data_IF_165622119322
#
_entry.id   IF_165622119322
#
_cell.length_a   1.000
_cell.length_b   1.000
_cell.length_c   1.000
_cell.angle_alpha   90.00
_cell.angle_beta   90.00
_cell.angle_gamma   90.00
#
_symmetry.space_group_name_H-M   'P 1'
#
loop_
_entity.id
_entity.type
_entity.pdbx_description
1 polymer ?
#
# COMPACT_ATOMS: atom_id res chain seq x y z
N UNK A 1 -7.80 4.50 -4.22
CA UNK A 1 -7.13 5.18 -3.75
C UNK A 1 -6.63 6.06 -4.11
N UNK A 2 -6.70 7.60 -4.13
CA UNK A 2 -6.18 8.75 -4.73
C UNK A 2 -5.10 9.42 -4.28
N UNK A 3 -3.92 9.71 -5.03
CA UNK A 3 -2.48 9.43 -4.40
C UNK A 3 -2.39 10.77 -5.09
N UNK A 4 -1.95 12.06 -3.99
CA UNK A 4 -1.73 13.13 -4.50
C UNK A 4 0.18 13.34 -5.14
N UNK A 5 0.36 13.14 -5.96
CA UNK A 5 1.92 12.84 -6.07
C UNK A 5 2.46 14.71 -6.58
N UNK A 6 3.16 15.08 -6.20
CA UNK A 6 4.55 16.11 -6.52
C UNK A 6 5.35 15.78 -7.69
N UNK A 7 4.74 15.40 -8.91
CA UNK A 7 5.61 15.31 -9.98
C UNK A 7 6.72 16.47 -10.68
N UNK A 8 7.79 16.13 -10.94
CA UNK A 8 9.03 16.56 -11.39
C UNK A 8 8.69 17.21 -12.67
N UNK A 9 8.36 17.71 -13.24
CA UNK A 9 8.92 17.88 -15.57
C UNK A 9 9.98 18.52 -15.59
N UNK A 10 10.69 18.48 -16.21
CA UNK A 10 12.01 18.97 -16.74
C UNK A 10 11.35 19.82 -17.60
N UNK A 11 11.67 21.10 -18.16
CA UNK A 11 11.25 22.25 -19.08
C UNK A 11 12.66 21.83 -19.76
N UNK A 12 12.34 21.85 -21.31
CA UNK A 12 13.26 22.11 -22.28
C UNK A 12 14.20 23.39 -21.67
N UNK A 13 15.33 23.28 -21.62
CA UNK A 13 16.10 24.91 -21.92
C UNK A 13 15.35 25.64 -23.55
N UNK A 14 15.20 26.73 -23.04
CA UNK A 14 14.97 27.62 -24.56
C UNK A 14 16.41 27.89 -25.17
N UNK A 15 17.26 28.14 -24.59
CA UNK A 15 18.69 28.50 -25.02
C UNK A 15 19.13 27.61 -25.85
N UNK A 16 19.04 26.34 -25.62
CA UNK A 16 19.68 25.23 -26.27
C UNK A 16 18.99 24.07 -27.13
N UNK A 17 17.37 24.46 -26.37
CA UNK A 17 16.33 23.74 -27.31
C UNK A 17 16.07 22.07 -26.59
N UNK A 18 16.66 21.89 -25.52
CA UNK A 18 17.31 20.93 -24.71
C UNK A 18 18.99 19.65 -25.21
N UNK A 19 19.49 20.61 -25.85
CA UNK A 19 20.84 19.80 -26.51
C UNK A 19 21.78 20.07 -25.10
N UNK A 20 22.17 20.92 -24.23
CA UNK A 20 22.52 20.98 -23.33
C UNK A 20 24.26 21.78 -23.67
N UNK A 21 24.28 22.27 -24.92
CA UNK A 21 25.51 22.41 -25.06
C UNK A 21 24.89 24.09 -26.21
N UNK A 22 25.46 25.40 -26.75
CA UNK A 22 25.38 26.32 -27.96
C UNK A 22 26.40 26.05 -28.43
N UNK A 23 26.20 26.22 -29.80
CA UNK A 23 27.92 26.47 -30.67
C UNK A 23 28.02 28.94 -30.82
N UNK A 24 29.23 28.15 -30.31
CA UNK A 24 30.10 29.39 -30.74
C UNK A 24 30.43 29.76 -31.72
N UNK A 25 30.29 30.12 -32.73
CA UNK A 25 31.49 30.93 -34.08
C UNK A 25 32.33 31.83 -33.35
N UNK A 26 33.24 31.46 -33.17
CA UNK A 26 34.36 32.38 -33.25
C UNK A 26 35.31 32.74 -34.48
N UNK A 27 35.21 34.88 -34.86
CA UNK A 27 35.62 34.47 -36.02
C UNK A 27 37.54 35.12 -35.77
N UNK A 28 38.29 34.07 -36.18
CA UNK A 28 39.59 34.65 -36.74
C UNK A 28 40.13 35.14 -37.55
N UNK A 29 41.27 35.54 -37.61
CA UNK A 29 42.41 36.16 -38.76
C UNK A 29 42.43 35.20 -40.29
N UNK A 30 41.83 33.62 -39.27
CA UNK A 30 42.26 32.59 -40.67
C UNK A 30 41.27 31.78 -41.08
N UNK A 31 39.98 32.25 -40.46
CA UNK A 31 38.30 31.36 -40.76
C UNK A 31 37.43 32.21 -39.38
N UNK A 32 36.34 31.18 -39.40
CA UNK A 32 35.48 31.03 -38.39
C UNK A 32 35.53 29.63 -37.86
N UNK A 33 35.86 29.30 -36.77
CA UNK A 33 35.62 28.42 -35.53
C UNK A 33 34.61 28.33 -35.27
N UNK A 34 33.97 27.03 -35.00
CA UNK A 34 33.10 26.82 -34.76
C UNK A 34 32.90 25.89 -33.52
N UNK A 35 33.08 26.24 -32.15
CA UNK A 35 32.91 25.68 -31.08
C UNK A 35 32.14 25.11 -30.12
N UNK A 36 31.73 23.81 -29.42
CA UNK A 36 30.72 23.57 -28.83
C UNK A 36 30.93 23.90 -27.13
N UNK A 37 30.27 24.89 -26.31
CA UNK A 37 30.08 25.19 -25.09
C UNK A 37 28.91 24.75 -24.64
N UNK A 38 29.35 24.23 -23.35
CA UNK A 38 28.14 24.40 -22.14
C UNK A 38 27.05 25.08 -22.32
N UNK A 39 25.69 24.95 -21.99
CA UNK A 39 24.87 26.05 -22.53
C UNK A 39 25.21 27.14 -20.92
N UNK A 40 25.18 27.99 -21.02
CA UNK A 40 25.50 29.31 -19.71
C UNK A 40 24.22 29.16 -19.01
N UNK A 41 23.06 28.74 -19.35
CA UNK A 41 21.78 28.96 -18.48
C UNK A 41 20.93 27.79 -17.94
N UNK A 42 21.38 26.40 -18.75
CA UNK A 42 21.21 25.09 -18.31
C UNK A 42 22.52 24.23 -18.05
N UNK A 43 23.90 24.91 -17.93
CA UNK A 43 24.75 24.57 -17.65
C UNK A 43 25.39 22.77 -17.85
N UNK A 44 24.71 22.59 -19.00
CA UNK A 44 25.08 21.45 -20.34
C UNK A 44 24.03 20.41 -19.51
N UNK A 45 22.56 20.59 -19.31
CA UNK A 45 21.79 19.51 -18.38
C UNK A 45 20.64 19.76 -19.44
N UNK A 46 20.93 20.09 -20.17
CA UNK A 46 19.55 20.52 -21.08
C UNK A 46 18.13 20.80 -20.73
N UNK A 47 17.86 21.35 -19.60
CA UNK A 47 16.61 21.31 -18.59
C UNK A 47 16.92 22.36 -17.87
N UNK A 48 15.83 23.33 -17.54
CA UNK A 48 15.69 24.87 -16.84
C UNK A 48 15.30 24.29 -15.31
N UNK A 49 14.64 23.74 -15.56
CA UNK A 49 13.56 23.67 -13.59
C UNK A 49 13.07 22.34 -13.90
N UNK A 50 12.75 21.91 -12.70
CA UNK A 50 11.78 20.51 -12.07
C UNK A 50 10.45 21.52 -11.58
N UNK A 51 9.40 21.69 -12.82
CA UNK A 51 8.18 22.19 -12.04
C UNK A 51 7.79 20.81 -11.18
N UNK A 52 7.29 21.22 -9.72
CA UNK A 52 6.27 20.06 -9.18
C UNK A 52 4.97 20.23 -9.26
N UNK A 53 4.54 19.48 -10.39
CA UNK A 53 3.03 19.26 -10.59
C UNK A 53 2.52 18.09 -10.02
N UNK A 54 1.29 18.67 -9.03
CA UNK A 54 0.15 17.64 -8.32
C UNK A 54 -0.09 16.85 -9.08
N UNK A 55 -0.36 15.52 -9.27
CA UNK A 55 -1.09 14.58 -9.81
C UNK A 55 -2.22 13.79 -9.23
N UNK A 56 -3.39 13.29 -9.54
CA UNK A 56 -3.89 12.50 -8.71
C UNK A 56 -3.47 11.53 -9.23
N UNK A 57 -3.42 10.21 -8.81
CA UNK A 57 -3.74 8.98 -9.67
C UNK A 57 -4.12 7.81 -9.06
N UNK A 58 -5.09 6.95 -9.48
CA UNK A 58 -5.82 6.04 -9.36
C UNK A 58 -4.71 4.80 -8.97
N UNK A 59 -4.83 4.28 -7.82
CA UNK A 59 -4.10 2.64 -7.88
C UNK A 59 -5.00 1.92 -7.40
N UNK A 60 -5.12 0.77 -8.47
CA UNK A 60 -5.70 -0.47 -7.26
C UNK A 60 -4.84 -1.63 -6.64
N UNK A 61 -5.16 -1.78 -5.33
CA UNK A 61 -4.96 -2.02 -4.27
C UNK A 61 -5.05 -3.65 -4.31
N UNK A 62 -4.59 -4.57 -4.53
CA UNK A 62 -5.36 -5.74 -4.69
C UNK A 62 -5.90 -6.45 -3.05
N UNK A 63 -6.78 -7.16 -2.81
CA UNK A 63 -7.19 -7.55 -1.59
C UNK A 63 -5.61 -8.89 -1.49
N UNK A 64 -5.33 -8.50 -0.04
CA UNK A 64 -4.67 -9.26 0.85
C UNK A 64 -3.17 -9.11 0.81
N UNK A 65 -2.95 -7.39 0.40
CA UNK A 65 -1.88 -6.88 0.68
C UNK A 65 -1.28 -6.96 2.41
N UNK A 66 -0.36 -6.92 2.39
CA UNK A 66 0.70 -6.85 3.79
C UNK A 66 1.67 -5.32 3.76
N UNK A 67 1.81 -5.00 5.33
CA UNK A 67 2.34 -3.76 5.38
C UNK A 67 4.00 -4.17 4.68
N UNK A 68 4.37 -3.00 4.21
CA UNK A 68 5.63 -2.84 3.39
C UNK A 68 5.88 -3.78 2.35
N UNK A 69 4.64 -4.18 1.24
CA UNK A 69 4.61 -4.25 -0.05
C UNK A 69 5.05 -3.08 -0.61
N UNK A 70 5.34 -2.85 -1.94
CA UNK A 70 5.92 -2.13 -2.74
C UNK A 70 4.66 -2.22 -4.12
N UNK A 71 4.13 -1.13 -4.22
CA UNK A 71 3.52 -1.41 -5.58
C UNK A 71 4.11 -0.75 -6.70
N UNK A 72 4.15 -0.95 -7.79
CA UNK A 72 5.04 -0.26 -9.06
C UNK A 72 3.89 0.15 -9.96
N UNK A 73 3.97 1.72 -9.99
CA UNK A 73 2.99 1.98 -11.03
C UNK A 73 4.46 2.67 -12.45
N UNK A 74 3.88 2.07 -13.37
CA UNK A 74 5.02 2.37 -14.51
C UNK A 74 4.80 3.84 -15.03
N UNK A 75 5.75 4.43 -15.34
CA UNK A 75 5.85 5.44 -16.10
C UNK A 75 5.13 6.76 -15.05
N UNK A 76 4.80 6.43 -14.03
CA UNK A 76 4.23 7.85 -13.27
C UNK A 76 5.64 8.30 -12.59
N UNK A 77 6.97 7.75 -12.38
CA UNK A 77 7.97 8.68 -11.49
C UNK A 77 8.24 10.06 -12.05
N UNK A 78 9.22 10.04 -11.66
CA UNK A 78 9.91 11.59 -11.91
C UNK A 78 10.81 11.60 -13.29
N UNK A 79 10.16 12.67 -14.32
CA UNK A 79 10.94 13.09 -15.81
C UNK A 79 12.04 12.93 -15.98
N UNK A 80 12.85 11.55 -16.43
CA UNK A 80 14.11 11.62 -17.01
C UNK A 80 14.93 12.89 -17.68
N UNK A 81 15.66 12.48 -16.90
CA UNK A 81 17.18 13.58 -17.81
C UNK A 81 16.97 14.11 -19.41
N UNK A 82 17.47 15.24 -20.10
CA UNK A 82 17.60 15.14 -21.22
C UNK A 82 16.47 14.77 -21.68
N UNK A 83 15.24 14.51 -21.55
CA UNK A 83 13.73 14.10 -22.15
C UNK A 83 13.61 12.89 -22.68
N UNK A 84 14.68 12.22 -21.44
CA UNK A 84 14.32 10.75 -21.45
C UNK A 84 13.34 9.91 -21.05
N UNK A 85 12.80 8.66 -21.12
CA UNK A 85 11.72 8.50 -20.79
C UNK A 85 11.30 8.81 -19.12
N UNK A 86 10.16 8.68 -18.60
CA UNK A 86 9.82 8.50 -17.11
C UNK A 86 10.33 7.34 -16.68
N UNK A 87 10.54 7.66 -15.08
CA UNK A 87 10.35 6.80 -14.13
C UNK A 87 9.40 5.90 -13.26
N UNK A 88 9.52 4.93 -12.74
CA UNK A 88 8.39 4.27 -12.08
C UNK A 88 8.01 4.73 -10.87
N UNK A 89 6.78 5.04 -10.25
CA UNK A 89 6.77 5.22 -9.13
C UNK A 89 6.74 3.88 -7.85
N UNK A 90 6.79 4.29 -7.19
CA UNK A 90 6.50 2.79 -6.17
C UNK A 90 5.84 3.40 -4.92
N UNK A 91 4.82 2.81 -4.28
CA UNK A 91 3.88 2.92 -3.65
C UNK A 91 3.89 2.07 -2.60
N UNK A 92 4.70 2.65 -0.93
CA UNK A 92 4.51 1.18 0.00
C UNK A 92 3.43 1.76 0.74
N UNK A 93 3.01 0.19 0.93
CA UNK A 93 1.83 0.10 1.69
C UNK A 93 1.89 0.01 3.67
N UNK A 94 1.09 0.58 3.97
CA UNK A 94 1.08 0.30 5.42
C UNK A 94 -0.11 0.03 5.65
N UNK A 95 -0.49 -1.00 6.49
CA UNK A 95 -2.12 -1.66 6.47
C UNK A 95 -2.12 -1.08 8.08
N UNK A 96 -3.40 -0.78 8.50
CA UNK A 96 -3.28 -0.32 9.60
C UNK A 96 -4.22 -1.80 10.58
N UNK A 97 -3.79 -1.60 11.77
CA UNK A 97 -4.40 -2.64 12.84
C UNK A 97 -5.90 -2.84 13.00
N UNK A 98 -6.49 -3.55 12.73
CA UNK A 98 -7.93 -3.95 13.12
C UNK A 98 -8.64 -3.90 14.28
N UNK A 99 -9.66 -3.18 14.94
CA UNK A 99 -9.52 -3.15 16.20
C UNK A 99 -10.38 -4.40 16.61
N UNK A 100 -10.96 -5.35 16.21
CA UNK A 100 -11.73 -6.55 15.71
C UNK A 100 -10.98 -7.55 15.79
N UNK A 101 -10.11 -7.81 14.43
CA UNK A 101 -9.15 -8.95 13.65
C UNK A 101 -7.64 -8.66 13.55
N UNK A 102 -7.27 -9.59 14.39
CA UNK A 102 -5.86 -9.98 14.86
C UNK A 102 -5.57 -10.77 13.14
N UNK A 103 -4.26 -10.24 12.71
CA UNK A 103 -3.78 -10.70 11.28
C UNK A 103 -2.71 -11.82 11.65
N UNK A 104 -2.31 -13.47 11.88
CA UNK A 104 -1.67 -13.45 11.22
C UNK A 104 -1.05 -13.94 10.27
N UNK A 105 -0.62 -12.96 8.78
CA UNK A 105 -0.39 -13.78 7.87
C UNK A 105 -1.35 -13.78 6.98
N UNK A 106 -2.06 -14.66 6.43
CA UNK A 106 -3.44 -14.70 5.46
C UNK A 106 -4.26 -15.27 6.34
N UNK A 107 -4.70 -15.85 8.09
CA UNK A 107 -4.92 -15.98 9.29
C UNK A 107 -5.85 -14.88 9.49
N UNK A 108 -6.78 -15.12 9.95
CA UNK A 108 -7.68 -13.90 11.31
C UNK A 108 -7.69 -14.56 12.21
N UNK A 109 -7.37 -13.51 13.56
CA UNK A 109 -7.59 -14.46 14.67
C UNK A 109 -9.02 -13.41 15.36
N UNK A 110 -10.07 -13.84 15.74
CA UNK A 110 -11.09 -13.04 16.89
C UNK A 110 -11.01 -13.51 18.07
N UNK A 111 -10.94 -12.65 18.53
CA UNK A 111 -11.51 -13.23 20.69
C UNK A 111 -12.53 -12.31 20.88
N UNK A 112 -13.31 -13.83 21.16
CA UNK A 112 -14.91 -14.05 21.50
C UNK A 112 -15.02 -14.02 22.76
N UNK A 113 -15.59 -12.44 23.96
CA UNK A 113 -16.13 -13.26 24.91
C UNK A 113 -17.41 -13.59 25.13
N UNK A 114 -18.02 -14.70 26.07
CA UNK A 114 -18.55 -15.37 25.97
C UNK A 114 -19.32 -15.63 27.50
N UNK A 115 -20.49 -15.46 27.90
CA UNK A 115 -20.75 -15.67 29.53
C UNK A 115 -20.74 -17.53 29.67
N UNK A 116 -20.72 -17.56 31.06
CA UNK A 116 -20.18 -18.76 31.34
C UNK A 116 -21.38 -19.86 31.11
N UNK A 117 -23.09 -18.98 31.35
CA UNK A 117 -24.20 -19.85 31.09
C UNK A 117 -23.90 -20.28 29.38
N UNK A 118 -23.30 -19.78 28.68
CA UNK A 118 -23.41 -20.19 27.10
C UNK A 118 -22.63 -21.31 26.97
N UNK A 119 -21.38 -20.73 27.49
CA UNK A 119 -20.64 -22.11 27.41
C UNK A 119 -21.08 -23.18 28.37
N UNK A 120 -21.17 -23.80 29.63
CA UNK A 120 -21.86 -24.35 29.94
C UNK A 120 -22.67 -25.46 29.28
N UNK A 121 -24.01 -24.50 28.76
CA UNK A 121 -24.76 -25.05 28.24
C UNK A 121 -24.73 -25.40 26.40
N UNK A 122 -23.86 -24.40 25.92
CA UNK A 122 -23.70 -24.76 24.81
C UNK A 122 -24.27 -23.76 23.70
N UNK A 123 -23.79 -22.79 23.01
CA UNK A 123 -24.69 -21.72 22.11
C UNK A 123 -24.34 -21.90 20.59
N UNK A 124 -25.20 -20.95 19.93
CA UNK A 124 -24.67 -20.74 18.66
C UNK A 124 -24.77 -19.48 18.57
N UNK A 125 -23.31 -18.95 18.25
CA UNK A 125 -23.02 -17.76 17.84
C UNK A 125 -22.52 -16.62 16.71
N UNK A 126 -23.08 -15.31 16.70
CA UNK A 126 -23.07 -14.81 15.48
C UNK A 126 -22.03 -13.93 15.47
N UNK A 127 -20.97 -14.70 14.45
CA UNK A 127 -19.61 -14.58 14.69
C UNK A 127 -19.38 -13.31 13.44
N UNK A 128 -18.63 -11.80 13.55
CA UNK A 128 -18.73 -11.30 12.07
C UNK A 128 -17.16 -11.76 11.26
N UNK A 129 -17.57 -11.98 10.21
CA UNK A 129 -16.16 -12.01 9.19
C UNK A 129 -15.88 -10.92 7.87
N UNK A 130 -14.65 -10.99 7.52
CA UNK A 130 -15.16 -10.25 6.08
C UNK A 130 -15.88 -10.10 5.31
N UNK A 131 -16.41 -10.97 5.07
CA UNK A 131 -17.61 -11.05 4.08
C UNK A 131 -19.43 -11.06 4.62
N UNK A 132 -19.38 -10.72 5.86
CA UNK A 132 -20.83 -10.60 6.95
C UNK A 132 -20.70 -11.59 8.00
N UNK A 133 -21.58 -12.16 8.36
CA UNK A 133 -21.75 -12.46 9.79
C UNK A 133 -21.68 -14.05 9.27
N UNK A 134 -21.41 -15.04 10.18
CA UNK A 134 -21.23 -16.90 10.50
C UNK A 134 -22.13 -16.72 11.33
N UNK A 135 -22.57 -18.18 11.40
CA UNK A 135 -22.74 -18.94 12.68
C UNK A 135 -21.82 -20.30 12.92
N UNK A 136 -21.60 -20.02 14.10
CA UNK A 136 -20.68 -20.38 14.97
C UNK A 136 -21.38 -21.59 16.21
N UNK A 137 -21.31 -23.28 15.71
CA UNK A 137 -21.94 -23.58 16.64
C UNK A 137 -20.87 -24.26 18.28
N UNK A 138 -20.97 -22.95 19.15
CA UNK A 138 -19.98 -24.06 20.20
C UNK A 138 -20.78 -24.47 20.87
N UNK A 139 -20.27 -26.31 21.35
CA UNK A 139 -20.87 -27.44 21.87
C UNK A 139 -20.80 -26.64 23.76
N UNK A 140 -21.61 -27.75 24.40
CA UNK A 140 -20.88 -27.31 25.71
C UNK A 140 -20.11 -27.81 25.89
N UNK A 141 -19.34 -27.44 27.31
CA UNK A 141 -18.52 -27.71 28.26
C UNK A 141 -17.10 -27.46 27.67
N UNK A 142 -17.19 -26.35 26.42
CA UNK A 142 -16.24 -25.30 25.65
C UNK A 142 -15.06 -24.68 26.85
N UNK A 143 -14.03 -25.50 26.62
CA UNK A 143 -13.47 -24.62 28.08
C UNK A 143 -12.02 -22.95 27.44
N UNK A 144 -12.25 -21.93 28.08
CA UNK A 144 -11.43 -20.97 27.84
C UNK A 144 -10.25 -21.05 27.10
N UNK A 145 -10.44 -20.47 25.64
CA UNK A 145 -8.97 -20.20 25.47
C UNK A 145 -9.07 -21.26 23.92
N UNK A 146 -10.29 -22.09 23.72
CA UNK A 146 -10.44 -23.16 22.81
C UNK A 146 -10.90 -22.31 21.42
N UNK A 147 -10.11 -22.71 20.41
CA UNK A 147 -10.09 -22.20 18.77
C UNK A 147 -10.53 -23.05 18.16
N UNK A 148 -11.70 -22.11 17.22
CA UNK A 148 -12.84 -22.95 16.62
C UNK A 148 -12.53 -22.25 15.18
N UNK A 149 -12.19 -23.10 14.25
CA UNK A 149 -11.25 -22.79 12.62
C UNK A 149 -12.87 -22.94 11.48
N UNK A 150 -12.66 -21.10 10.85
CA UNK A 150 -13.25 -21.12 10.18
C UNK A 150 -12.92 -21.32 8.97
N UNK A 151 -12.90 -22.28 8.44
CA UNK A 151 -12.47 -22.54 7.14
C UNK A 151 -12.75 -21.49 5.79
N UNK A 152 -11.57 -21.18 5.03
CA UNK A 152 -11.66 -20.17 3.97
C UNK A 152 -12.59 -18.51 4.19
N UNK A 153 -12.34 -18.06 5.83
CA UNK A 153 -12.77 -16.98 6.30
C UNK A 153 -11.63 -15.72 6.61
N UNK A 154 -10.68 -16.31 5.95
CA UNK A 154 -9.47 -15.38 6.25
C UNK A 154 -9.20 -14.41 5.15
N UNK A 155 -8.13 -14.03 4.80
CA UNK A 155 -7.66 -13.06 3.88
C UNK A 155 -7.48 -13.64 2.60
N UNK A 156 -7.17 -12.99 1.71
CA UNK A 156 -7.20 -13.54 0.35
C UNK A 156 -5.54 -13.59 -0.02
N UNK A 157 -5.67 -14.87 -0.96
CA UNK A 157 -3.66 -14.78 -0.54
C UNK A 157 -3.74 -14.12 -2.45
N UNK A 158 -2.45 -13.34 -1.94
CA UNK A 158 -2.03 -12.39 -3.06
C UNK A 158 -0.86 -13.14 -3.95
N UNK A 159 -0.70 -13.92 -3.39
CA UNK A 159 0.36 -15.17 -4.42
C UNK A 159 -0.21 -16.06 -5.06
N UNK A 160 -1.72 -16.61 -4.62
CA UNK A 160 -2.08 -18.03 -5.14
C UNK A 160 -3.40 -17.81 -4.55
N UNK A 161 -4.18 -19.05 -5.11
CA UNK A 161 -5.75 -19.21 -5.18
C UNK A 161 -5.97 -19.33 -3.76
N UNK A 162 -7.58 -18.94 -3.29
CA UNK A 162 -8.00 -19.11 -2.10
C UNK A 162 -7.97 -17.87 -0.83
N UNK A 163 -8.47 -18.44 0.22
CA UNK A 163 -8.34 -17.33 1.43
C UNK A 163 -7.44 -18.26 2.34
N UNK A 164 -7.16 -17.59 3.84
CA UNK A 164 -6.70 -18.22 4.81
C UNK A 164 -8.18 -18.72 5.74
N UNK A 165 -7.34 -18.93 6.93
CA UNK A 165 -8.57 -19.57 7.94
C UNK A 165 -8.72 -18.08 9.01
N UNK A 166 -9.82 -18.43 9.97
CA UNK A 166 -10.57 -17.97 10.63
C UNK A 166 -10.50 -18.13 11.78
N UNK A 167 -9.51 -17.95 12.69
CA UNK A 167 -9.97 -18.79 14.19
C UNK A 167 -10.37 -17.66 15.13
N UNK A 168 -11.17 -18.65 15.75
CA UNK A 168 -12.20 -17.93 16.33
C UNK A 168 -11.44 -18.36 18.26
N UNK A 169 -11.19 -17.66 19.32
CA UNK A 169 -10.54 -18.18 20.37
C UNK A 169 -12.09 -17.34 21.64
N UNK A 170 -12.57 -18.62 22.00
CA UNK A 170 -13.38 -18.13 22.70
C UNK A 170 -12.74 -17.78 24.40
N UNK A 171 -13.23 -16.72 24.82
CA UNK A 171 -12.71 -16.29 26.49
C UNK A 171 -13.68 -16.35 27.07
N UNK A 172 -14.35 -16.55 27.83
CA UNK A 172 -15.40 -17.05 29.40
C UNK A 172 -15.17 -15.40 29.97
N UNK A 173 -16.49 -14.94 30.01
CA UNK A 173 -16.68 -14.17 30.50
C UNK A 173 -17.21 -14.42 31.93
N UNK A 174 -16.47 -14.30 32.71
CA UNK A 174 -17.12 -14.13 34.39
C UNK A 174 -17.65 -13.30 35.24
N UNK A 175 -18.96 -13.19 35.47
CA UNK A 175 -19.40 -11.79 35.84
C UNK A 175 -19.00 -11.65 37.63
N UNK A 176 -18.50 -10.40 37.67
CA UNK A 176 -18.22 -10.18 38.87
C UNK A 176 -18.81 -9.85 40.21
N UNK A 177 -19.69 -8.57 39.44
CA UNK A 177 -21.15 -8.67 40.65
C UNK A 177 -22.81 -9.53 40.07
N UNK A 178 -22.62 -10.43 41.23
CA UNK A 178 -23.63 -11.51 41.54
C UNK A 178 -24.46 -10.57 42.29
N UNK A 179 -25.71 -10.46 42.66
CA UNK A 179 -26.21 -10.29 43.53
C UNK A 179 -26.81 -11.42 44.66
N UNK A 180 -26.67 -11.36 45.66
CA UNK A 180 -26.70 -12.38 46.45
C UNK A 180 -28.19 -12.30 46.90
N UNK A 181 -29.02 -13.25 46.03
CA UNK A 181 -30.49 -13.67 46.06
C UNK A 181 -30.79 -15.18 46.94
#
# INVERSE_FOLDING_TARGET
FYLDIKKGSTRSCSQCNGLGYVEVVQRTILGSISQRTACPVCHGTGGIEREKKKKKLDVSIPAGVETGMKLRVSGEGNAGIGGGPRGDLFVVITVKDHHVFTREGNDLIIEVPIPLSQVVLGATLRIPTLDGRTDLKVPSGTQPGTRFRLKGKGIKNIKGFGHGDMYVVINVDVPTNLSKD
#
